data_IF_108010969503
#
_entry.id   IF_108010969503
#
_cell.length_a   1.000
_cell.length_b   1.000
_cell.length_c   1.000
_cell.angle_alpha   90.00
_cell.angle_beta   90.00
_cell.angle_gamma   90.00
#
_symmetry.space_group_name_H-M   'P 1'
#
loop_
_entity.id
_entity.type
_entity.pdbx_description
1 polymer ?
#
# COMPACT_ATOMS: atom_id res chain seq x y z
N UNK A 1 47.99 -16.59 23.96
CA UNK A 1 47.72 -15.21 23.95
C UNK A 1 46.91 -14.24 24.24
N UNK A 2 46.60 -13.72 25.45
CA UNK A 2 45.28 -13.91 25.61
C UNK A 2 45.30 -11.96 25.82
N UNK A 3 44.53 -10.94 24.96
CA UNK A 3 44.41 -9.94 25.45
C UNK A 3 43.43 -9.40 26.17
N UNK A 4 43.73 -8.44 26.96
CA UNK A 4 42.39 -7.89 28.39
C UNK A 4 41.92 -6.66 27.66
N UNK A 5 41.06 -6.42 27.86
CA UNK A 5 40.28 -5.07 27.47
C UNK A 5 40.39 -4.04 28.29
N UNK A 6 40.66 -2.80 28.21
CA UNK A 6 40.08 -1.55 29.56
C UNK A 6 38.99 -1.23 29.60
N UNK A 7 38.61 -1.03 30.37
CA UNK A 7 38.94 -0.10 32.09
C UNK A 7 37.78 0.80 31.96
N UNK A 8 36.79 0.18 32.96
CA UNK A 8 36.26 1.22 34.28
C UNK A 8 35.52 2.75 33.42
N UNK A 9 34.44 2.46 34.01
CA UNK A 9 33.47 3.64 34.66
C UNK A 9 33.44 4.14 35.92
N UNK A 10 33.40 5.58 36.08
CA UNK A 10 33.30 6.06 37.09
C UNK A 10 32.26 6.53 37.14
N UNK A 11 31.64 5.61 38.35
CA UNK A 11 30.02 6.68 39.16
C UNK A 11 30.19 8.41 39.33
N UNK A 12 29.17 8.93 39.20
CA UNK A 12 29.38 10.12 39.94
C UNK A 12 27.27 9.73 40.45
N UNK A 13 27.46 9.64 41.51
CA UNK A 13 26.46 9.71 42.60
C UNK A 13 26.16 11.65 43.00
N UNK A 14 24.55 12.18 42.92
CA UNK A 14 24.06 13.11 43.43
C UNK A 14 23.75 14.27 42.60
N UNK A 15 22.04 14.66 43.12
CA UNK A 15 21.31 15.31 43.57
C UNK A 15 20.44 15.09 43.36
N UNK A 16 19.24 14.39 44.12
CA UNK A 16 17.70 15.24 43.86
C UNK A 16 17.96 16.74 44.40
N UNK A 17 16.67 17.27 43.28
CA UNK A 17 16.13 18.70 43.83
C UNK A 17 14.64 18.45 43.27
N UNK A 18 13.64 18.27 44.47
CA UNK A 18 12.50 18.79 44.04
C UNK A 18 11.89 19.96 43.55
N UNK A 19 10.67 20.26 42.73
CA UNK A 19 9.89 21.48 42.40
C UNK A 19 9.04 21.34 41.31
N UNK A 20 7.90 21.62 41.33
CA UNK A 20 6.96 21.72 40.35
C UNK A 20 5.97 21.07 39.67
N UNK A 21 5.17 20.94 40.24
CA UNK A 21 3.85 20.22 38.98
C UNK A 21 3.16 21.63 38.21
N UNK A 22 3.13 21.47 37.50
CA UNK A 22 2.48 22.56 36.42
C UNK A 22 1.24 21.69 35.83
N UNK A 23 0.35 21.72 36.46
CA UNK A 23 -1.04 21.55 35.73
C UNK A 23 -1.05 21.77 33.97
N UNK A 24 -1.39 20.89 33.50
CA UNK A 24 -1.49 21.14 31.93
C UNK A 24 -3.24 21.65 31.76
N UNK A 25 -3.93 22.42 30.88
CA UNK A 25 -4.97 22.43 30.67
C UNK A 25 -5.62 21.28 29.83
N UNK A 26 -6.80 20.47 30.10
CA UNK A 26 -7.50 19.40 29.48
C UNK A 26 -7.65 19.83 28.03
N UNK A 27 -7.45 19.47 26.46
CA UNK A 27 -8.10 19.63 25.74
C UNK A 27 -9.57 19.17 25.48
N UNK A 28 -10.32 19.65 25.68
CA UNK A 28 -11.81 19.73 25.47
C UNK A 28 -12.33 18.71 24.14
N UNK A 29 -12.43 17.51 24.01
CA UNK A 29 -12.62 16.96 22.82
C UNK A 29 -14.85 17.33 22.47
N UNK A 30 -13.46 18.05 21.55
CA UNK A 30 -15.40 18.60 20.31
C UNK A 30 -15.78 17.61 19.92
N UNK A 31 -16.96 17.11 20.03
CA UNK A 31 -17.72 16.15 19.06
C UNK A 31 -17.27 16.21 17.24
N UNK A 32 -16.91 15.15 17.21
CA UNK A 32 -16.78 15.09 15.81
C UNK A 32 -18.22 14.88 15.25
N UNK A 33 -18.45 16.07 14.35
CA UNK A 33 -19.81 16.21 13.52
C UNK A 33 -19.46 15.07 12.34
N UNK A 34 -20.34 13.95 12.43
CA UNK A 34 -20.99 12.99 11.49
C UNK A 34 -20.81 13.76 10.13
N UNK A 35 -19.37 13.37 9.28
CA UNK A 35 -19.35 13.38 7.88
C UNK A 35 -20.48 12.80 7.15
N UNK A 36 -21.56 12.89 6.57
CA UNK A 36 -22.29 12.46 5.85
C UNK A 36 -21.32 13.25 3.85
N UNK A 37 -21.45 12.05 3.11
CA UNK A 37 -20.50 12.60 2.07
C UNK A 37 -21.43 13.39 0.98
N UNK A 38 -20.79 14.29 0.18
CA UNK A 38 -21.10 15.03 -0.83
C UNK A 38 -21.95 14.45 -1.93
N UNK A 39 -22.70 14.75 -2.79
CA UNK A 39 -23.06 14.51 -4.15
C UNK A 39 -21.99 14.76 -4.83
N UNK A 40 -22.68 13.98 -6.01
CA UNK A 40 -21.33 13.99 -7.18
C UNK A 40 -22.27 14.91 -8.08
N UNK A 41 -21.14 16.03 -8.02
CA UNK A 41 -21.00 17.41 -8.89
C UNK A 41 -20.93 16.97 -10.60
N UNK A 42 -21.86 17.09 -11.41
CA UNK A 42 -22.34 17.41 -12.77
C UNK A 42 -21.23 17.68 -13.26
N UNK A 43 -20.30 17.57 -14.07
CA UNK A 43 -19.59 17.20 -15.20
C UNK A 43 -19.36 16.09 -15.96
N UNK A 44 -20.68 16.26 -17.03
CA UNK A 44 -20.71 15.33 -18.32
C UNK A 44 -21.72 16.00 -19.14
N UNK A 45 -21.24 17.28 -19.86
CA UNK A 45 -21.42 17.12 -21.50
C UNK A 45 -21.01 16.63 -22.32
N UNK A 46 -21.86 15.54 -22.92
CA UNK A 46 -21.37 14.62 -23.82
C UNK A 46 -21.75 15.86 -25.07
N UNK A 47 -21.59 15.79 -26.66
CA UNK A 47 -22.11 16.17 -27.76
C UNK A 47 -21.90 14.50 -28.40
N UNK A 48 -23.30 14.65 -28.88
CA UNK A 48 -24.41 13.81 -29.78
C UNK A 48 -23.96 12.81 -31.21
N UNK A 49 -23.95 11.40 -30.99
CA UNK A 49 -23.71 10.83 -32.78
C UNK A 49 -25.15 10.69 -32.86
N UNK A 50 -25.44 10.72 -33.72
CA UNK A 50 -26.56 10.46 -34.65
C UNK A 50 -26.42 9.06 -35.19
N UNK A 51 -27.27 8.40 -35.10
CA UNK A 51 -27.61 7.27 -35.42
C UNK A 51 -27.68 7.06 -37.16
N UNK A 52 -26.93 5.95 -37.22
CA UNK A 52 -27.36 5.39 -38.63
C UNK A 52 -27.08 3.80 -38.56
N UNK A 53 -28.27 2.92 -39.18
CA UNK A 53 -28.34 1.52 -39.05
C UNK A 53 -27.20 1.22 -40.06
N UNK A 54 -26.34 0.17 -39.71
CA UNK A 54 -26.19 -0.76 -40.90
C UNK A 54 -25.99 -2.46 -40.12
N UNK A 55 -26.69 -3.43 -40.40
CA UNK A 55 -26.25 -4.61 -39.82
C UNK A 55 -25.34 -5.10 -40.68
N UNK A 56 -24.72 -6.06 -40.16
CA UNK A 56 -24.04 -7.14 -40.54
C UNK A 56 -24.45 -8.52 -40.07
N UNK A 57 -24.91 -9.35 -40.53
CA UNK A 57 -24.92 -11.03 -40.57
C UNK A 57 -23.32 -11.34 -40.34
N UNK A 58 -23.42 -12.12 -39.45
CA UNK A 58 -23.07 -13.13 -38.83
C UNK A 58 -23.18 -14.33 -38.19
N UNK A 59 -23.29 -15.49 -38.61
CA UNK A 59 -22.86 -16.87 -37.34
C UNK A 59 -21.83 -16.68 -36.87
N UNK A 60 -21.14 -16.88 -35.76
CA UNK A 60 -20.75 -17.77 -35.11
C UNK A 60 -20.41 -17.07 -33.60
N UNK A 61 -21.57 -17.61 -32.52
CA UNK A 61 -20.63 -17.21 -31.07
C UNK A 61 -21.48 -17.98 -29.97
N UNK A 62 -22.16 -18.79 -30.49
CA UNK A 62 -22.88 -19.68 -29.47
C UNK A 62 -22.21 -20.38 -28.25
N UNK A 63 -20.90 -20.79 -28.72
CA UNK A 63 -19.92 -21.49 -27.74
C UNK A 63 -19.00 -20.54 -26.17
N UNK A 64 -19.11 -19.38 -26.66
CA UNK A 64 -18.49 -18.74 -25.42
C UNK A 64 -19.91 -18.32 -24.33
N UNK A 65 -21.18 -18.24 -24.29
CA UNK A 65 -21.95 -17.61 -23.64
C UNK A 65 -22.21 -18.43 -22.67
N UNK A 66 -21.30 -19.72 -21.95
CA UNK A 66 -22.21 -20.76 -20.81
C UNK A 66 -20.85 -20.37 -19.83
N UNK A 67 -19.66 -19.87 -20.01
CA UNK A 67 -18.95 -19.11 -18.56
C UNK A 67 -19.25 -18.05 -17.80
N UNK A 68 -20.10 -17.17 -17.89
CA UNK A 68 -20.34 -16.00 -17.28
C UNK A 68 -21.71 -16.28 -15.94
N UNK A 69 -21.42 -17.01 -15.61
CA UNK A 69 -22.05 -17.48 -14.27
C UNK A 69 -21.44 -18.47 -12.69
N UNK A 70 -20.44 -18.34 -12.45
CA UNK A 70 -19.64 -18.94 -11.59
C UNK A 70 -19.37 -18.06 -10.60
N UNK A 71 -20.03 -17.14 -9.65
CA UNK A 71 -19.95 -16.55 -8.78
C UNK A 71 -18.26 -16.75 -8.23
N UNK A 72 -17.84 -14.97 -8.15
CA UNK A 72 -16.59 -14.95 -7.53
C UNK A 72 -16.13 -15.48 -6.06
N UNK A 73 -16.39 -16.36 -5.68
CA UNK A 73 -15.75 -17.24 -4.00
C UNK A 73 -14.30 -16.44 -4.58
N UNK A 74 -13.87 -15.27 -3.03
CA UNK A 74 -13.31 -14.68 -2.46
C UNK A 74 -12.22 -15.76 -2.74
N UNK A 75 -11.14 -15.50 -3.62
CA UNK A 75 -9.93 -16.40 -3.73
C UNK A 75 -9.12 -15.65 -2.87
N UNK A 76 -9.06 -15.51 -1.91
CA UNK A 76 -7.99 -15.75 -0.91
C UNK A 76 -6.62 -14.88 -1.67
N UNK A 77 -6.53 -13.55 -1.48
CA UNK A 77 -5.37 -13.00 -1.74
C UNK A 77 -4.33 -13.67 -3.19
N UNK A 78 -3.63 -13.46 -4.06
CA UNK A 78 -2.62 -14.44 -4.46
C UNK A 78 -1.21 -14.54 -3.91
N UNK A 79 -1.10 -15.76 -3.07
CA UNK A 79 -0.19 -16.11 -2.31
C UNK A 79 0.43 -17.13 -2.94
N UNK A 80 1.72 -16.99 -2.92
CA UNK A 80 2.17 -18.05 -3.66
C UNK A 80 1.67 -19.46 -3.24
N UNK A 81 1.63 -20.48 -3.70
CA UNK A 81 1.31 -21.83 -3.14
C UNK A 81 2.10 -22.19 -1.91
N UNK A 82 3.68 -22.18 -2.57
CA UNK A 82 4.63 -22.71 -0.86
C UNK A 82 4.46 -22.04 -0.25
N UNK A 83 4.04 -20.85 0.08
CA UNK A 83 3.98 -19.98 1.56
C UNK A 83 2.40 -20.28 1.90
N UNK A 84 1.40 -20.59 1.75
CA UNK A 84 0.07 -20.95 1.88
C UNK A 84 -0.36 -21.03 3.19
N UNK A 85 1.31 -22.13 3.92
CA UNK A 85 0.98 -22.39 5.19
C UNK A 85 1.62 -21.94 6.07
N UNK A 86 2.44 -20.54 5.45
CA UNK A 86 3.03 -19.43 6.81
C UNK A 86 1.77 -18.19 7.52
N UNK A 87 0.09 -18.84 6.47
CA UNK A 87 -0.32 -18.08 6.85
C UNK A 87 -1.75 -18.75 7.64
N UNK A 88 -2.04 -17.85 8.60
CA UNK A 88 -3.18 -18.96 9.73
C UNK A 88 -4.84 -19.18 8.76
N UNK A 89 -5.33 -19.98 9.04
CA UNK A 89 -6.71 -19.93 8.39
C UNK A 89 -7.78 -18.62 8.73
N UNK A 90 -7.48 -18.05 9.65
CA UNK A 90 -8.21 -17.08 9.87
C UNK A 90 -7.51 -15.98 9.03
N UNK A 91 -6.61 -15.42 8.05
CA UNK A 91 -5.57 -14.69 7.68
C UNK A 91 -6.31 -13.57 7.08
N UNK A 92 -7.47 -13.81 6.25
CA UNK A 92 -8.74 -13.33 5.55
C UNK A 92 -8.86 -11.82 6.67
N UNK A 93 -9.48 -12.58 7.83
CA UNK A 93 -9.91 -11.61 9.13
C UNK A 93 -9.60 -10.98 9.82
N UNK A 94 -7.90 -11.30 9.98
CA UNK A 94 -6.59 -10.85 10.18
C UNK A 94 -6.44 -9.47 9.42
N UNK A 95 -6.23 -9.72 8.45
CA UNK A 95 -5.71 -9.01 7.19
C UNK A 95 -7.15 -7.54 7.50
N UNK A 96 -8.22 -8.08 7.55
CA UNK A 96 -9.41 -7.05 7.54
C UNK A 96 -9.49 -6.13 8.89
N UNK A 97 -9.08 -7.04 10.03
CA UNK A 97 -8.75 -6.22 11.26
C UNK A 97 -7.17 -4.83 11.15
N UNK A 98 -6.43 -5.56 10.59
CA UNK A 98 -5.40 -4.84 10.25
C UNK A 98 -5.93 -3.70 9.01
N UNK A 99 -7.02 -4.12 8.42
CA UNK A 99 -6.58 -3.12 7.04
C UNK A 99 -7.99 -1.83 7.23
N UNK A 100 -8.87 -2.59 7.70
CA UNK A 100 -10.07 -2.11 7.82
C UNK A 100 -10.65 -1.45 9.49
N UNK A 101 -10.55 -2.67 10.49
CA UNK A 101 -10.35 -1.90 12.03
C UNK A 101 -9.46 -1.33 12.23
N UNK A 102 -7.98 -1.29 12.22
CA UNK A 102 -7.03 -0.83 13.15
C UNK A 102 -6.80 0.37 11.96
N UNK A 103 -6.72 0.42 10.66
CA UNK A 103 -5.92 1.29 9.77
C UNK A 103 -7.23 2.36 9.85
N UNK A 104 -8.58 1.77 9.75
CA UNK A 104 -9.67 2.49 9.73
C UNK A 104 -9.90 2.71 7.65
N UNK A 105 -9.17 1.67 7.17
CA UNK A 105 -9.40 1.89 5.35
C UNK A 105 -8.29 2.95 5.13
N UNK A 106 -7.53 3.33 5.90
CA UNK A 106 -6.42 4.31 5.51
C UNK A 106 -5.18 3.70 5.60
N UNK A 107 -4.03 3.73 4.68
CA UNK A 107 -2.48 3.28 4.44
C UNK A 107 -2.25 4.16 5.86
N UNK A 108 -1.39 2.77 6.53
CA UNK A 108 -0.95 3.26 7.89
C UNK A 108 0.80 4.48 7.50
N UNK A 109 0.72 4.19 5.82
CA UNK A 109 2.37 4.81 5.42
C UNK A 109 2.33 6.23 5.05
N UNK A 110 0.70 6.61 4.22
CA UNK A 110 1.25 7.93 3.56
C UNK A 110 -0.72 8.34 3.49
N UNK A 111 -1.23 7.63 4.50
CA UNK A 111 -2.77 8.20 4.67
C UNK A 111 -3.80 8.25 3.60
N UNK A 112 -3.57 7.64 2.45
CA UNK A 112 -4.10 7.73 1.88
C UNK A 112 -5.56 6.40 1.98
N UNK A 113 -6.73 6.78 1.09
CA UNK A 113 -8.00 6.04 1.62
C UNK A 113 -7.86 4.60 0.69
N UNK A 114 -8.50 3.73 0.64
CA UNK A 114 -8.76 2.29 0.40
C UNK A 114 -10.14 2.60 -0.22
N UNK A 115 -10.01 2.00 -1.99
CA UNK A 115 -10.81 2.12 -2.88
C UNK A 115 -11.28 4.13 -3.64
N UNK A 116 -10.15 4.40 -2.81
CA UNK A 116 -10.49 6.10 -3.68
C UNK A 116 -9.74 6.11 -4.65
N UNK A 117 -10.31 6.38 -5.79
CA UNK A 117 -9.14 7.24 -6.54
C UNK A 117 -8.43 8.34 -6.41
N UNK A 118 -7.33 8.71 -6.38
CA UNK A 118 -6.66 9.81 -5.76
C UNK A 118 -5.61 10.61 -6.96
N UNK A 119 -5.21 12.02 -7.35
CA UNK A 119 -4.94 12.48 -7.65
C UNK A 119 -3.51 13.01 -7.26
N UNK A 120 -2.50 12.28 -7.60
CA UNK A 120 -1.00 12.27 -7.36
C UNK A 120 0.15 12.84 -8.71
N UNK A 121 1.07 13.93 -7.78
CA UNK A 121 2.23 14.04 -9.33
C UNK A 121 3.17 13.16 -9.51
N UNK A 122 3.37 11.74 -9.14
CA UNK A 122 4.22 10.76 -9.10
C UNK A 122 5.43 10.24 -9.02
N UNK A 123 5.64 11.83 -8.35
CA UNK A 123 6.59 11.71 -6.70
C UNK A 123 6.27 10.87 -5.54
N UNK A 124 4.92 10.76 -5.65
CA UNK A 124 4.25 10.50 -4.36
C UNK A 124 3.70 11.46 -3.65
N UNK A 125 3.66 12.93 -4.27
CA UNK A 125 2.70 13.38 -3.32
C UNK A 125 1.14 13.46 -3.87
N UNK A 126 0.37 13.53 -2.96
CA UNK A 126 -1.24 13.23 -3.86
C UNK A 126 -2.41 14.22 -3.12
N UNK A 127 -3.41 14.60 -3.82
CA UNK A 127 -4.32 15.15 -3.35
C UNK A 127 -5.10 14.77 -2.53
N UNK A 128 -5.73 15.59 -1.06
CA UNK A 128 -6.12 14.84 -0.66
C UNK A 128 -7.66 15.62 -0.39
N UNK A 129 -8.45 15.03 -1.35
CA UNK A 129 -9.90 15.76 -1.30
C UNK A 129 -10.81 15.96 -0.39
N UNK A 130 -10.91 15.39 1.26
CA UNK A 130 -11.04 15.24 2.42
C UNK A 130 -10.44 16.78 3.05
N UNK A 131 -9.50 16.79 2.85
CA UNK A 131 -8.65 17.66 3.49
C UNK A 131 -8.36 19.13 2.95
N UNK A 132 -8.84 19.07 1.79
CA UNK A 132 -8.81 20.31 0.56
C UNK A 132 -7.08 20.59 0.41
N UNK A 133 -6.33 19.22 0.62
CA UNK A 133 -5.16 19.67 0.72
C UNK A 133 -3.94 18.79 0.20
N UNK A 134 -2.90 19.00 -0.79
CA UNK A 134 -1.67 18.61 -0.73
C UNK A 134 -1.10 17.54 0.19
N UNK A 135 -0.64 16.39 0.17
CA UNK A 135 -0.08 15.76 1.36
C UNK A 135 1.34 15.28 0.52
N UNK A 136 2.12 14.85 1.45
CA UNK A 136 3.69 14.08 0.75
C UNK A 136 3.10 12.72 0.56
N UNK A 137 4.36 12.02 0.33
CA UNK A 137 4.45 10.61 0.31
C UNK A 137 4.56 9.58 1.71
N UNK A 138 4.61 10.52 2.72
CA UNK A 138 4.84 10.02 4.20
C UNK A 138 3.25 10.81 4.71
N UNK A 139 2.39 11.51 3.99
CA UNK A 139 1.27 11.78 4.40
C UNK A 139 0.98 13.11 5.68
N UNK A 140 2.08 14.09 5.54
CA UNK A 140 2.61 15.36 5.86
C UNK A 140 1.58 16.20 4.96
N UNK A 141 0.70 17.02 5.47
CA UNK A 141 0.10 18.22 4.66
C UNK A 141 1.09 18.86 4.20
N UNK A 142 0.78 19.29 2.95
CA UNK A 142 1.82 20.58 2.01
C UNK A 142 1.11 21.91 1.76
N UNK A 143 1.80 22.93 1.40
CA UNK A 143 1.36 24.07 1.56
C UNK A 143 1.33 24.04 -0.07
N UNK A 144 1.14 23.70 -0.98
CA UNK A 144 0.96 23.39 -2.49
C UNK A 144 -0.64 24.35 -2.99
N UNK A 145 -0.47 24.93 -4.19
CA UNK A 145 -1.38 25.77 -4.90
C UNK A 145 -2.22 24.51 -4.81
N UNK A 146 -3.63 24.46 -4.83
CA UNK A 146 -5.11 23.86 -5.07
C UNK A 146 -4.77 22.82 -6.50
N UNK A 147 -5.28 21.80 -6.56
CA UNK A 147 -5.32 21.18 -7.75
C UNK A 147 -5.56 22.36 -9.07
N UNK A 148 -6.81 22.79 -9.28
CA UNK A 148 -6.74 24.06 -9.84
C UNK A 148 -6.27 25.10 -10.30
N UNK A 149 -5.21 25.41 -9.55
CA UNK A 149 -4.14 26.50 -9.59
C UNK A 149 -2.91 25.63 -10.00
N UNK A 150 -2.45 24.56 -10.04
CA UNK A 150 -1.42 24.35 -10.82
C UNK A 150 -0.43 24.76 -11.94
N UNK A 151 0.45 25.13 -12.43
CA UNK A 151 0.78 25.54 -13.34
C UNK A 151 0.13 24.98 -14.82
N UNK A 152 0.05 25.33 -15.66
CA UNK A 152 -0.54 24.64 -16.98
C UNK A 152 0.42 23.64 -17.77
N UNK A 153 0.59 22.61 -17.81
CA UNK A 153 1.93 21.98 -17.58
C UNK A 153 2.56 21.15 -16.61
N UNK A 154 1.70 20.30 -15.66
CA UNK A 154 1.84 19.52 -14.25
C UNK A 154 1.19 18.40 -14.69
N UNK A 155 1.62 17.56 -14.83
CA UNK A 155 1.23 15.89 -14.82
C UNK A 155 0.88 15.58 -13.82
N UNK A 156 -0.41 15.15 -13.90
CA UNK A 156 -1.42 15.02 -12.91
C UNK A 156 -1.73 13.47 -13.11
N UNK A 157 -1.36 12.20 -12.56
CA UNK A 157 -1.78 10.63 -12.65
C UNK A 157 -2.32 10.87 -11.78
N UNK A 158 -3.22 9.56 -12.22
CA UNK A 158 -4.37 9.22 -10.98
C UNK A 158 -3.98 7.37 -10.71
N UNK A 159 -4.30 7.06 -9.55
CA UNK A 159 -4.61 5.71 -9.22
C UNK A 159 -6.06 5.59 -8.12
N UNK A 160 -5.77 4.19 -8.74
CA UNK A 160 -6.88 3.95 -7.48
C UNK A 160 -6.55 2.51 -6.36
N UNK A 161 -6.78 3.10 -4.97
CA UNK A 161 -5.76 3.30 -3.83
C UNK A 161 -6.41 1.64 -3.59
N UNK A 162 -5.71 0.59 -3.57
CA UNK A 162 -6.17 -0.38 -2.46
C UNK A 162 -4.79 -0.86 -1.20
N UNK A 163 -5.48 -1.24 -0.66
CA UNK A 163 -4.78 -1.36 0.89
C UNK A 163 -4.57 -3.01 0.77
N UNK A 164 -2.89 -3.28 0.89
CA UNK A 164 -2.86 -4.68 1.72
C UNK A 164 -2.13 -4.92 2.80
N UNK A 165 -1.99 -6.05 3.96
CA UNK A 165 -1.45 -6.39 4.90
C UNK A 165 -0.37 -6.57 4.36
N UNK A 166 0.81 -6.17 5.40
CA UNK A 166 2.45 -6.40 4.83
C UNK A 166 2.69 -6.40 6.24
N UNK A 167 3.64 -7.55 6.49
CA UNK A 167 4.61 -7.87 7.48
C UNK A 167 6.22 -6.90 7.17
N UNK A 168 6.32 -6.48 8.37
CA UNK A 168 7.22 -5.09 8.47
C UNK A 168 9.00 -6.07 8.39
N UNK A 169 8.75 -7.31 8.87
CA UNK A 169 10.22 -7.95 8.93
C UNK A 169 9.99 -8.78 7.55
N UNK A 170 8.99 -8.80 6.49
CA UNK A 170 9.34 -9.27 5.60
C UNK A 170 8.99 -10.98 5.86
N UNK A 171 8.77 -11.64 6.57
CA UNK A 171 8.83 -12.88 6.96
C UNK A 171 7.15 -12.93 7.12
N UNK A 172 6.85 -14.25 6.35
CA UNK A 172 5.07 -14.35 6.16
C UNK A 172 4.54 -15.49 7.30
N UNK A 173 5.44 -15.88 7.94
CA UNK A 173 5.19 -16.83 9.34
C UNK A 173 4.90 -15.63 10.09
N UNK A 174 5.87 -14.48 10.54
CA UNK A 174 5.17 -13.89 11.87
C UNK A 174 3.93 -12.72 11.73
N UNK A 175 2.67 -13.50 12.18
CA UNK A 175 1.15 -13.03 12.27
C UNK A 175 1.32 -12.19 12.80
N UNK A 176 1.93 -11.58 13.91
CA UNK A 176 1.66 -11.08 15.20
C UNK A 176 0.89 -9.40 14.88
N UNK A 177 0.10 -9.20 15.28
CA UNK A 177 -0.53 -7.55 14.66
C UNK A 177 0.14 -7.05 15.05
N UNK A 178 1.00 -6.45 15.31
CA UNK A 178 2.02 -5.55 15.53
C UNK A 178 2.88 -5.52 14.95
N UNK A 179 3.35 -6.77 14.04
CA UNK A 179 4.10 -7.15 12.83
C UNK A 179 3.50 -6.41 11.40
N UNK A 180 2.61 -6.75 11.48
CA UNK A 180 1.55 -6.25 10.42
C UNK A 180 1.20 -4.75 10.34
N UNK A 181 1.30 -4.20 9.28
CA UNK A 181 1.02 -3.07 9.19
C UNK A 181 0.36 -3.18 7.44
N UNK A 182 -1.09 -1.81 7.51
CA UNK A 182 -1.98 -1.56 6.13
C UNK A 182 -1.32 -0.62 5.44
N UNK A 183 -0.57 -0.61 4.25
CA UNK A 183 -0.48 -0.58 3.91
C UNK A 183 -0.82 -0.05 2.04
N UNK A 184 -0.62 0.86 1.27
CA UNK A 184 -1.16 1.01 -0.51
C UNK A 184 -0.14 0.74 -1.31
N UNK A 185 -0.43 0.38 -2.59
CA UNK A 185 0.03 -0.35 -3.18
C UNK A 185 1.86 0.43 -3.64
N UNK A 186 1.64 1.78 -3.45
CA UNK A 186 3.13 2.49 -3.54
C UNK A 186 3.54 2.45 -2.03
N UNK A 187 3.63 2.14 -0.81
CA UNK A 187 4.07 2.20 0.16
C UNK A 187 4.22 0.94 0.69
N UNK A 188 3.43 0.04 0.27
CA UNK A 188 4.01 -1.61 -0.27
C UNK A 188 5.26 -1.63 -0.86
N UNK A 189 5.11 -1.21 -1.92
CA UNK A 189 6.74 -1.87 -2.95
C UNK A 189 7.92 -1.47 -2.38
N UNK A 190 7.44 0.01 -1.84
CA UNK A 190 8.72 0.82 -1.17
C UNK A 190 8.70 0.08 -0.32
N UNK A 191 8.15 -0.73 0.86
CA UNK A 191 8.96 -1.13 1.85
C UNK A 191 9.34 -2.45 1.45
N UNK A 192 8.70 -2.86 0.56
CA UNK A 192 9.32 -4.39 0.13
C UNK A 192 10.75 -4.32 -0.89
N UNK A 193 11.26 -3.23 -0.87
CA UNK A 193 11.97 -2.49 -2.21
C UNK A 193 13.30 -3.73 -1.91
N UNK A 194 13.95 -4.00 -0.93
CA UNK A 194 14.94 -3.98 -0.48
C UNK A 194 14.92 -5.38 -1.00
N UNK A 195 13.89 -5.93 0.04
CA UNK A 195 14.00 -7.52 0.27
C UNK A 195 13.57 -8.07 -1.35
N UNK A 196 12.70 -7.22 -2.45
CA UNK A 196 12.45 -7.74 -3.53
C UNK A 196 14.21 -7.55 -4.57
N UNK A 197 14.68 -6.83 -3.97
CA UNK A 197 16.20 -6.68 -4.53
C UNK A 197 16.98 -8.15 -4.58
N UNK A 198 16.90 -8.21 -3.12
CA UNK A 198 17.78 -9.60 -2.29
C UNK A 198 17.28 -11.02 -2.96
N UNK A 199 16.09 -10.88 -3.13
CA UNK A 199 15.21 -11.99 -3.91
C UNK A 199 15.93 -12.50 -5.10
N UNK A 200 15.62 -11.51 -6.34
CA UNK A 200 15.78 -11.13 -7.34
C UNK A 200 17.25 -11.10 -7.77
N UNK A 201 18.40 -11.13 -6.75
CA UNK A 201 19.25 -11.76 -6.65
C UNK A 201 20.07 -13.25 -6.82
N UNK A 202 19.19 -13.62 -5.46
CA UNK A 202 19.27 -14.76 -4.95
C UNK A 202 18.54 -15.79 -6.39
N UNK A 203 17.51 -15.65 -7.03
CA UNK A 203 16.62 -15.54 -8.03
C UNK A 203 17.60 -15.97 -9.19
N UNK A 204 18.87 -14.65 -9.94
CA UNK A 204 19.42 -14.83 -10.84
C UNK A 204 20.14 -15.56 -10.35
N UNK A 205 21.50 -15.73 -9.57
CA UNK A 205 22.12 -16.68 -9.13
C UNK A 205 22.29 -17.61 -8.94
N UNK A 206 20.93 -18.51 -8.31
CA UNK A 206 20.46 -19.52 -8.24
C UNK A 206 20.18 -20.36 -9.89
N UNK A 207 19.29 -19.56 -10.64
CA UNK A 207 19.63 -19.70 -12.18
C UNK A 207 20.78 -19.84 -13.23
N UNK A 208 21.56 -18.86 -12.47
CA UNK A 208 23.39 -19.37 -13.08
C UNK A 208 23.72 -20.08 -12.89
N UNK A 209 23.53 -20.55 -11.44
CA UNK A 209 24.62 -21.54 -10.77
C UNK A 209 24.27 -23.57 -11.02
N UNK A 210 22.63 -23.69 -11.76
CA UNK A 210 22.07 -23.87 -11.96
C UNK A 210 22.56 -24.52 -13.62
N UNK A 211 22.38 -23.44 -14.30
CA UNK A 211 23.49 -23.36 -15.66
C UNK A 211 25.03 -24.53 -15.65
N UNK A 212 25.70 -23.48 -14.49
CA UNK A 212 27.01 -23.67 -14.68
C UNK A 212 27.12 -25.06 -14.23
N UNK A 213 26.74 -25.71 -13.18
CA UNK A 213 26.68 -26.96 -12.27
C UNK A 213 26.09 -28.19 -13.11
N UNK A 214 25.11 -27.95 -13.44
CA UNK A 214 23.90 -29.19 -13.86
C UNK A 214 23.82 -29.09 -15.46
N UNK A 215 24.14 -28.64 -16.31
CA UNK A 215 23.24 -27.76 -17.47
C UNK A 215 22.35 -27.79 -17.69
N UNK A 216 21.90 -26.74 -16.22
CA UNK A 216 19.75 -26.06 -16.27
C UNK A 216 19.81 -25.34 -17.71
N UNK A 217 18.88 -24.21 -17.29
CA UNK A 217 18.23 -23.83 -18.60
C UNK A 217 18.65 -23.10 -19.27
N UNK A 218 20.18 -23.02 -19.71
CA UNK A 218 20.53 -22.34 -20.49
C UNK A 218 21.07 -23.56 -21.77
N UNK A 219 20.63 -24.47 -22.50
CA UNK A 219 21.13 -25.29 -23.35
C UNK A 219 21.56 -24.76 -24.29
N UNK A 220 22.23 -23.90 -24.50
CA UNK A 220 22.93 -22.43 -25.57
C UNK A 220 21.31 -21.86 -26.20
N UNK A 221 21.45 -20.71 -26.06
CA UNK A 221 20.66 -19.46 -26.74
C UNK A 221 21.92 -18.88 -28.04
N UNK A 222 21.72 -19.55 -29.49
CA UNK A 222 22.06 -19.21 -30.68
C UNK A 222 20.73 -18.26 -31.08
#
# INVERSE_FOLDING_TARGET
MSAPWPGSRPQLRGAARAGGRARSPTPTWRRAARCSPPAPSRWLRSPGASASAARPSTSTSRRHARAARRGRRAEPMPIRPENRFFYPIDWAQLSDLIRFGRAKGCCEGCGRPHGQLVFHLGDGRWWDAAGQTWRSGKGRPLKLAPLECLPAGTVIETTRVYLACAHLDHDPGNNDPKNLRALCQRCHILHDRTEHLRQRWFTYRHRKALGDLFLGPYPFRY
#
